data_IF_750592260395
#
_entry.id   IF_750592260395
#
_cell.length_a   1.000
_cell.length_b   1.000
_cell.length_c   1.000
_cell.angle_alpha   90.00
_cell.angle_beta   90.00
_cell.angle_gamma   90.00
#
_symmetry.space_group_name_H-M   'P 1'
#
loop_
_entity.id
_entity.type
_entity.pdbx_description
1 polymer ?
#
# COMPACT_ATOMS: atom_id res chain seq x y z
N UNK A 1 6.86 -8.81 28.61
CA UNK A 1 6.80 -7.69 27.57
C UNK A 1 7.91 -7.89 26.45
N UNK A 2 9.53 -7.52 27.25
CA UNK A 2 10.53 -7.71 26.32
C UNK A 2 10.51 -8.51 25.24
N UNK A 3 10.53 -9.88 25.85
CA UNK A 3 10.65 -11.68 25.02
C UNK A 3 9.63 -11.51 24.07
N UNK A 4 8.34 -10.95 23.96
CA UNK A 4 7.20 -11.07 23.22
C UNK A 4 7.31 -10.43 21.94
N UNK A 5 8.28 -9.13 21.97
CA UNK A 5 8.47 -8.59 21.16
C UNK A 5 9.97 -8.42 20.68
N UNK A 6 10.55 -9.11 21.38
CA UNK A 6 11.68 -10.39 20.64
C UNK A 6 11.50 -10.85 19.31
N UNK A 7 10.59 -11.94 19.67
CA UNK A 7 10.32 -12.75 19.21
C UNK A 7 8.91 -12.29 17.82
N UNK A 8 8.29 -11.73 18.15
CA UNK A 8 7.47 -11.01 16.77
C UNK A 8 8.56 -10.60 15.67
N UNK A 9 9.43 -9.51 15.78
CA UNK A 9 10.68 -9.16 15.31
C UNK A 9 11.21 -10.52 15.04
N UNK A 10 11.91 -11.48 15.78
CA UNK A 10 12.60 -12.10 14.78
C UNK A 10 12.04 -12.78 13.74
N UNK A 11 10.62 -13.12 14.27
CA UNK A 11 9.77 -13.79 13.21
C UNK A 11 9.07 -13.43 11.80
N UNK A 12 9.31 -12.03 11.66
CA UNK A 12 9.14 -11.32 10.92
C UNK A 12 10.46 -11.45 10.16
N UNK A 13 11.12 -10.91 10.48
CA UNK A 13 12.93 -10.96 10.33
C UNK A 13 12.69 -12.07 9.35
N UNK A 14 12.62 -13.15 9.80
CA UNK A 14 12.76 -14.96 9.39
C UNK A 14 11.86 -15.23 7.88
N UNK A 15 10.24 -14.58 8.14
CA UNK A 15 9.56 -14.72 7.35
C UNK A 15 10.07 -13.71 6.03
N UNK A 16 10.50 -12.94 6.08
CA UNK A 16 11.31 -12.06 5.30
C UNK A 16 12.17 -12.56 4.35
N UNK A 17 13.62 -13.13 4.64
CA UNK A 17 14.47 -13.90 4.64
C UNK A 17 14.27 -15.34 3.86
N UNK A 18 13.32 -16.06 4.43
CA UNK A 18 12.54 -17.55 3.71
C UNK A 18 11.84 -16.68 2.01
N UNK A 19 11.38 -15.62 2.03
CA UNK A 19 10.56 -15.37 1.13
C UNK A 19 11.63 -14.64 0.01
N UNK A 20 12.94 -14.20 0.49
CA UNK A 20 13.85 -14.18 -0.17
C UNK A 20 15.13 -14.76 -1.07
N UNK A 21 15.30 -16.00 -0.36
CA UNK A 21 16.01 -16.60 -1.00
C UNK A 21 15.68 -18.13 -1.19
N UNK A 22 14.21 -17.97 -0.02
CA UNK A 22 13.91 -20.30 -0.64
C UNK A 22 12.75 -19.64 -1.40
N UNK A 23 11.58 -18.79 -1.70
CA UNK A 23 10.69 -18.75 -2.14
C UNK A 23 10.86 -17.96 -3.84
N UNK A 24 9.97 -18.43 -4.54
CA UNK A 24 9.84 -17.61 -6.25
C UNK A 24 9.23 -16.44 -6.18
N UNK A 25 9.78 -15.62 -7.06
CA UNK A 25 9.75 -14.32 -7.56
C UNK A 25 7.97 -13.89 -7.27
N UNK A 26 6.81 -14.93 -7.21
CA UNK A 26 5.67 -14.00 -6.94
C UNK A 26 5.14 -14.54 -5.53
N UNK A 27 5.75 -15.12 -4.99
CA UNK A 27 5.58 -15.45 -2.95
C UNK A 27 6.30 -14.23 -2.74
N UNK A 28 7.05 -13.23 -3.32
CA UNK A 28 7.95 -12.13 -3.07
C UNK A 28 6.44 -11.31 -3.22
N UNK A 29 6.17 -10.70 -4.18
CA UNK A 29 5.28 -9.96 -4.49
C UNK A 29 3.87 -9.77 -3.75
N UNK A 30 3.70 -11.52 -3.55
CA UNK A 30 2.72 -11.67 -2.60
C UNK A 30 2.82 -10.74 -1.32
N UNK A 31 3.92 -11.25 -0.58
CA UNK A 31 4.55 -10.70 0.36
C UNK A 31 4.59 -9.35 0.44
N UNK A 32 4.67 -8.58 -0.79
CA UNK A 32 5.21 -7.06 -0.47
C UNK A 32 3.47 -6.80 -0.75
N UNK A 33 2.78 -7.00 -1.21
CA UNK A 33 1.19 -6.90 -1.60
C UNK A 33 0.92 -6.61 -0.47
N UNK A 34 0.53 -7.66 0.40
CA UNK A 34 0.26 -7.98 1.78
C UNK A 34 0.59 -6.92 2.66
N UNK A 35 1.80 -6.58 3.16
CA UNK A 35 2.18 -5.16 3.48
C UNK A 35 1.88 -3.89 3.23
N UNK A 36 1.69 -4.16 1.84
CA UNK A 36 1.28 -2.43 0.95
C UNK A 36 -0.37 -2.73 1.52
N UNK A 37 -1.10 -3.77 1.79
CA UNK A 37 -2.77 -3.62 2.26
C UNK A 37 -2.42 -3.24 3.67
N UNK A 38 -2.08 -4.12 4.82
CA UNK A 38 -1.47 -4.09 5.80
C UNK A 38 -1.82 -2.88 6.57
N UNK A 39 -0.26 -1.92 6.14
CA UNK A 39 0.13 -0.49 6.01
C UNK A 39 -0.89 0.29 5.44
N UNK A 40 -1.45 0.07 4.53
CA UNK A 40 -2.96 1.27 4.07
C UNK A 40 -3.80 0.83 4.15
N UNK A 41 -4.42 0.02 5.09
CA UNK A 41 -5.53 -0.25 6.26
C UNK A 41 -5.56 0.51 7.05
N UNK A 42 -4.14 -0.22 7.74
CA UNK A 42 -4.15 0.84 9.42
C UNK A 42 -4.18 2.25 9.08
N UNK A 43 -3.39 2.63 8.22
CA UNK A 43 -3.11 4.49 7.75
C UNK A 43 -4.46 4.95 7.43
N UNK A 44 -5.57 4.48 6.51
CA UNK A 44 -6.96 4.94 6.45
C UNK A 44 -7.27 4.91 7.77
N UNK A 45 -7.60 3.82 8.31
CA UNK A 45 -7.91 3.82 10.17
C UNK A 45 -7.78 5.14 10.87
N UNK A 46 -6.40 5.10 11.03
CA UNK A 46 -5.48 6.12 11.75
C UNK A 46 -6.54 7.82 10.64
N UNK A 47 -6.20 7.73 9.86
CA UNK A 47 -7.48 8.92 9.11
C UNK A 47 -8.62 9.04 9.32
N UNK A 48 -9.18 7.79 9.28
CA UNK A 48 -10.90 7.66 9.67
C UNK A 48 -11.78 8.67 10.80
N UNK A 49 -10.57 8.17 11.69
CA UNK A 49 -10.41 8.40 13.35
C UNK A 49 -10.46 9.70 13.51
N UNK A 50 -9.37 10.73 12.34
CA UNK A 50 -9.00 11.92 12.41
C UNK A 50 -10.93 13.30 11.80
N UNK A 51 -11.50 12.18 11.26
CA UNK A 51 -12.81 12.35 11.07
C UNK A 51 -12.69 13.19 9.20
N UNK A 52 -11.42 12.92 8.68
CA UNK A 52 -11.11 13.24 7.39
C UNK A 52 -11.35 11.82 6.54
N UNK A 53 -13.15 12.24 5.77
CA UNK A 53 -14.07 11.20 5.05
C UNK A 53 -12.79 10.79 3.98
N UNK A 54 -12.06 9.74 4.00
CA UNK A 54 -11.53 9.06 2.74
C UNK A 54 -11.70 8.03 2.31
N UNK A 55 -11.96 8.03 0.92
CA UNK A 55 -12.55 6.20 0.36
C UNK A 55 -11.51 5.61 0.95
N UNK A 56 -11.24 4.43 1.69
CA UNK A 56 -10.25 3.39 2.03
C UNK A 56 -10.43 2.65 1.43
N UNK A 57 -11.10 1.78 0.20
CA UNK A 57 -11.29 0.99 -0.92
C UNK A 57 -10.47 1.30 -1.37
N UNK A 58 -10.35 2.99 -2.38
CA UNK A 58 -9.84 2.98 -3.62
C UNK A 58 -8.49 3.52 -3.40
N UNK A 59 -8.14 3.86 -2.11
CA UNK A 59 -6.66 4.06 -1.79
C UNK A 59 -5.97 2.60 -1.80
N UNK A 60 -6.77 1.21 -0.67
CA UNK A 60 -6.04 0.04 -1.06
C UNK A 60 -5.84 -0.77 -2.35
N UNK A 61 -6.82 -0.37 -2.99
CA UNK A 61 -7.08 -0.79 -4.96
C UNK A 61 -5.78 -0.19 -5.06
N UNK A 62 -5.55 0.78 -5.37
CA UNK A 62 -4.89 1.49 -6.07
C UNK A 62 -3.20 1.17 -5.31
N UNK A 63 -3.01 1.17 -4.17
CA UNK A 63 -1.38 0.33 -3.62
C UNK A 63 -1.76 -1.21 -4.00
N UNK A 64 -2.62 -1.66 -4.01
CA UNK A 64 -2.04 -3.23 -4.60
C UNK A 64 -2.12 -3.17 -5.98
N UNK A 65 -2.57 -1.83 -7.03
CA UNK A 65 -2.72 -1.80 -8.37
C UNK A 65 -0.80 -1.13 -8.53
N UNK A 66 -0.28 -1.04 -7.56
CA UNK A 66 0.89 -0.47 -7.85
C UNK A 66 1.72 -1.44 -7.43
N UNK A 67 1.40 -2.17 -6.63
CA UNK A 67 2.42 -3.14 -6.36
C UNK A 67 2.73 -4.59 -7.21
N UNK A 68 1.38 -4.74 -7.81
CA UNK A 68 1.17 -6.07 -9.09
C UNK A 68 1.52 -5.17 -10.29
N UNK A 69 1.29 -4.12 -11.07
CA UNK A 69 2.80 -3.44 -11.39
C UNK A 69 3.89 -3.27 -11.45
N UNK A 70 4.20 -3.29 -10.47
CA UNK A 70 6.01 -3.72 -10.22
C UNK A 70 6.24 -4.90 -9.89
N UNK A 71 5.57 -6.33 -9.89
CA UNK A 71 5.64 -7.40 -9.89
C UNK A 71 5.91 -7.72 -11.63
N UNK A 72 4.79 -6.87 -12.44
CA UNK A 72 4.88 -7.23 -13.54
C UNK A 72 5.89 -7.25 -14.56
N UNK A 73 6.94 -6.41 -14.16
CA UNK A 73 8.08 -5.61 -14.33
C UNK A 73 7.27 -5.19 -16.06
N UNK A 74 6.39 -4.38 -15.83
CA UNK A 74 6.09 -3.39 -16.70
C UNK A 74 6.95 -2.38 -16.88
N UNK A 75 7.57 -3.20 -18.13
CA UNK A 75 9.07 -1.54 -18.26
C UNK A 75 8.16 -0.05 -18.52
N UNK A 76 8.01 0.23 -17.49
CA UNK A 76 7.04 1.38 -17.20
C UNK A 76 8.62 2.33 -18.07
N UNK A 77 8.88 2.71 -18.77
CA UNK A 77 10.26 3.05 -18.99
C UNK A 77 10.50 4.65 -18.30
N UNK A 78 11.58 4.58 -17.05
CA UNK A 78 12.12 5.15 -15.86
C UNK A 78 11.42 6.90 -16.01
N UNK A 79 10.97 7.52 -17.05
CA UNK A 79 10.94 8.92 -17.45
C UNK A 79 8.84 9.09 -16.61
N UNK A 80 8.11 7.93 -17.00
CA UNK A 80 7.02 7.61 -16.75
C UNK A 80 6.67 7.24 -15.20
N UNK A 81 7.36 6.66 -14.32
CA UNK A 81 7.33 6.50 -13.17
C UNK A 81 7.12 8.04 -12.36
N UNK A 82 8.16 9.18 -12.96
CA UNK A 82 7.85 10.29 -12.40
C UNK A 82 6.43 11.27 -12.57
N UNK A 83 6.13 10.25 -13.88
CA UNK A 83 4.35 11.24 -13.90
C UNK A 83 3.67 10.79 -13.26
N UNK A 84 3.94 9.02 -13.15
CA UNK A 84 2.70 8.17 -12.35
C UNK A 84 2.21 8.46 -11.27
N UNK A 85 3.62 9.20 -9.97
CA UNK A 85 2.90 9.12 -8.48
C UNK A 85 2.39 11.01 -8.05
N UNK A 86 2.44 11.98 -9.19
CA UNK A 86 1.95 12.65 -9.42
C UNK A 86 0.33 12.67 -9.70
N UNK A 87 0.47 12.03 -10.88
CA UNK A 87 -1.16 11.92 -11.17
C UNK A 87 -1.82 10.61 -10.38
N UNK A 88 -1.30 9.65 -9.76
CA UNK A 88 -2.16 9.47 -8.65
C UNK A 88 -2.54 10.19 -7.25
N UNK A 89 -1.11 10.67 -7.03
CA UNK A 89 -1.84 12.02 -6.14
C UNK A 89 -2.87 13.09 -6.07
N UNK A 90 -2.68 13.46 -7.66
CA UNK A 90 -4.02 14.39 -8.28
C UNK A 90 -5.16 13.72 -8.21
N UNK A 91 -5.10 12.33 -8.71
CA UNK A 91 -6.51 11.47 -9.08
C UNK A 91 -7.15 11.22 -7.26
N UNK A 92 -6.26 11.09 -6.50
CA UNK A 92 -6.81 11.01 -4.94
C UNK A 92 -7.27 12.84 -4.48
N UNK A 93 -6.22 13.30 -4.84
CA UNK A 93 -6.61 14.68 -4.42
C UNK A 93 -8.11 15.25 -5.41
N UNK A 94 -8.39 14.42 -6.19
CA UNK A 94 -9.18 15.43 -6.99
C UNK A 94 -10.83 14.32 -6.48
N UNK A 95 -10.24 13.05 -6.29
CA UNK A 95 -11.18 12.06 -5.90
C UNK A 95 -11.55 12.35 -4.43
N UNK A 96 -10.75 12.87 -3.66
CA UNK A 96 -10.86 13.08 -2.11
C UNK A 96 -11.62 14.92 -2.26
N UNK A 97 -11.55 15.55 -2.98
CA UNK A 97 -12.54 16.95 -2.84
C UNK A 97 -13.56 16.88 -3.50
N UNK A 98 -13.89 15.89 -4.74
CA UNK A 98 -15.08 15.87 -4.97
C UNK A 98 -16.25 15.02 -4.42
N UNK A 99 -15.96 14.23 -3.53
CA UNK A 99 -16.66 13.41 -2.12
C UNK A 99 -16.91 14.94 -1.05
N UNK A 100 -16.28 15.75 -0.57
CA UNK A 100 -16.56 16.93 0.17
C UNK A 100 -17.78 17.58 -0.32
N UNK A 101 -17.55 18.00 -1.39
CA UNK A 101 -18.70 18.96 -2.00
C UNK A 101 -20.15 17.67 -2.17
N UNK A 102 -20.14 16.69 -1.91
CA UNK A 102 -21.11 15.88 -2.33
C UNK A 102 -22.05 15.40 -0.86
N UNK A 103 -20.56 15.44 0.47
CA UNK A 103 -21.54 15.55 1.61
C UNK A 103 -21.85 17.41 2.43
N UNK A 104 -21.66 17.86 1.53
CA UNK A 104 -22.17 19.48 2.60
C UNK A 104 -24.23 19.45 1.51
N UNK A 105 -24.55 18.74 1.57
CA UNK A 105 -25.80 18.89 1.03
C UNK A 105 -26.74 17.69 1.55
#
# INVERSE_FOLDING_TARGET
MFIRRLITSLIVTAIVFVVLFALPAWAFAALITLFIILGLNEFFILIENKEIGVNRKLGIILGVFVAAAAYFDYKIPYNWFFLFIPAICLIIFIVQFAKRDNQAI
#
